data_IF_182418578241
#
_entry.id   IF_182418578241
#
_cell.length_a   1.000
_cell.length_b   1.000
_cell.length_c   1.000
_cell.angle_alpha   90.00
_cell.angle_beta   90.00
_cell.angle_gamma   90.00
#
_symmetry.space_group_name_H-M   'P 1'
#
loop_
_entity.id
_entity.type
_entity.pdbx_description
1 polymer ?
#
# COMPACT_ATOMS: atom_id res chain seq x y z
N UNK A 1 -45.83 -13.16 32.21
CA UNK A 1 -45.70 -11.72 31.45
C UNK A 1 -44.21 -11.89 31.63
N UNK A 2 -43.33 -11.90 31.99
CA UNK A 2 -41.20 -11.88 32.34
C UNK A 2 -41.34 -12.95 30.72
N UNK A 3 -41.57 -14.61 30.53
CA UNK A 3 -41.62 -15.05 29.51
C UNK A 3 -41.97 -14.68 28.11
N UNK A 4 -43.60 -13.99 28.49
CA UNK A 4 -43.82 -13.23 26.86
C UNK A 4 -43.37 -12.40 26.45
N UNK A 5 -42.75 -11.30 27.36
CA UNK A 5 -41.76 -10.38 26.85
C UNK A 5 -40.90 -10.70 26.25
N UNK A 6 -39.91 -11.81 27.62
CA UNK A 6 -38.58 -12.64 26.53
C UNK A 6 -39.06 -12.94 25.15
N UNK A 7 -40.32 -13.79 25.11
CA UNK A 7 -40.40 -14.23 24.19
C UNK A 7 -40.66 -13.14 22.69
N UNK A 8 -41.62 -12.42 22.97
CA UNK A 8 -41.58 -11.51 22.30
C UNK A 8 -40.41 -10.23 21.87
N UNK A 9 -39.32 -9.78 22.61
CA UNK A 9 -37.75 -9.57 22.19
C UNK A 9 -37.43 -10.46 22.15
N UNK A 10 -37.16 -12.12 21.74
CA UNK A 10 -36.86 -12.55 21.24
C UNK A 10 -37.52 -13.16 19.86
N UNK A 11 -38.36 -12.66 19.66
CA UNK A 11 -39.31 -12.44 18.04
C UNK A 11 -38.72 -11.19 17.41
N UNK A 12 -39.04 -10.25 18.40
CA UNK A 12 -38.44 -8.84 17.18
C UNK A 12 -36.60 -8.73 17.49
N UNK A 13 -35.94 -9.37 17.75
CA UNK A 13 -34.50 -9.60 17.47
C UNK A 13 -34.45 -11.03 16.40
N UNK A 14 -35.42 -11.73 15.90
CA UNK A 14 -35.26 -12.90 14.73
C UNK A 14 -34.65 -14.07 15.90
N UNK A 15 -34.99 -14.50 16.54
CA UNK A 15 -33.70 -15.45 17.06
C UNK A 15 -34.17 -16.26 16.90
N UNK A 16 -35.40 -16.84 16.15
CA UNK A 16 -35.55 -18.58 15.12
C UNK A 16 -34.32 -17.86 13.75
N UNK A 17 -34.18 -17.31 13.19
CA UNK A 17 -33.33 -17.65 11.96
C UNK A 17 -32.36 -16.61 12.52
N UNK A 18 -31.83 -16.46 13.56
CA UNK A 18 -30.34 -16.16 13.65
C UNK A 18 -29.21 -16.79 13.57
N UNK A 19 -29.35 -17.98 13.56
CA UNK A 19 -28.33 -18.97 13.08
C UNK A 19 -28.12 -19.23 11.66
N UNK A 20 -29.53 -19.10 10.78
CA UNK A 20 -29.05 -19.46 9.98
C UNK A 20 -28.59 -17.69 8.89
N UNK A 21 -28.87 -17.00 9.21
CA UNK A 21 -28.40 -15.48 8.79
C UNK A 21 -26.78 -15.48 9.31
N UNK A 22 -26.35 -16.00 10.52
CA UNK A 22 -25.11 -15.93 10.79
C UNK A 22 -24.35 -16.64 9.97
N UNK A 23 -25.10 -17.99 9.46
CA UNK A 23 -23.69 -18.75 8.61
C UNK A 23 -24.15 -18.61 6.92
N UNK A 24 -24.63 -17.77 6.63
CA UNK A 24 -25.18 -17.19 5.34
C UNK A 24 -23.80 -16.06 5.15
N UNK A 25 -24.10 -14.96 6.39
CA UNK A 25 -22.93 -14.03 6.26
C UNK A 25 -21.21 -14.72 6.29
N UNK A 26 -21.32 -16.12 7.08
CA UNK A 26 -20.22 -16.66 7.36
C UNK A 26 -20.01 -17.70 6.18
N UNK A 27 -20.77 -18.26 5.02
CA UNK A 27 -20.30 -18.85 4.09
C UNK A 27 -20.01 -17.53 2.93
N UNK A 28 -20.29 -16.57 3.05
CA UNK A 28 -20.17 -15.50 2.30
C UNK A 28 -18.46 -14.44 2.39
N UNK A 29 -18.16 -14.87 3.65
CA UNK A 29 -16.84 -15.05 4.23
C UNK A 29 -15.98 -16.45 3.77
N UNK A 30 -16.31 -16.98 3.21
CA UNK A 30 -16.05 -18.32 2.87
C UNK A 30 -15.47 -19.01 4.36
N UNK A 31 -16.20 -19.21 5.22
CA UNK A 31 -16.12 -20.18 6.54
C UNK A 31 -16.72 -21.85 6.00
N UNK A 32 -16.25 -22.33 5.84
CA UNK A 32 -16.92 -23.96 5.44
C UNK A 32 -17.46 -24.38 6.88
N UNK A 33 -18.43 -25.45 6.92
CA UNK A 33 -18.79 -25.73 8.08
C UNK A 33 -17.99 -26.27 9.13
N UNK A 34 -16.65 -26.82 8.53
CA UNK A 34 -15.64 -27.58 9.54
C UNK A 34 -15.13 -26.31 10.55
N UNK A 35 -14.79 -24.90 9.68
CA UNK A 35 -14.55 -23.93 10.04
C UNK A 35 -15.52 -23.09 10.80
N UNK A 36 -16.67 -23.01 10.57
CA UNK A 36 -17.67 -22.25 11.89
C UNK A 36 -17.45 -23.01 13.06
N UNK A 37 -17.49 -24.49 12.95
CA UNK A 37 -17.51 -24.95 14.49
C UNK A 37 -16.06 -25.09 15.12
N UNK A 38 -15.20 -24.73 14.69
CA UNK A 38 -13.24 -24.41 14.98
C UNK A 38 -13.68 -23.14 16.15
N UNK A 39 -13.14 -23.40 17.66
CA UNK A 39 -12.95 -21.94 18.18
C UNK A 39 -11.88 -21.07 18.03
N UNK A 40 -12.47 -19.92 17.94
CA UNK A 40 -12.25 -18.42 17.37
C UNK A 40 -10.37 -18.36 17.76
N UNK A 41 -10.11 -19.24 18.99
CA UNK A 41 -8.66 -18.89 19.55
C UNK A 41 -7.91 -19.77 18.24
N UNK A 42 -8.39 -20.72 17.83
CA UNK A 42 -7.43 -21.59 16.38
C UNK A 42 -7.61 -21.26 15.42
N UNK A 43 -8.25 -19.81 14.78
CA UNK A 43 -8.11 -18.83 13.74
C UNK A 43 -6.78 -18.61 13.54
N UNK A 44 -6.57 -17.93 12.52
CA UNK A 44 -5.59 -17.01 12.49
C UNK A 44 -5.74 -15.35 12.37
N UNK A 45 -4.89 -14.50 12.65
CA UNK A 45 -5.63 -13.17 12.98
C UNK A 45 -6.38 -12.26 11.90
N UNK A 46 -6.49 -13.39 10.11
CA UNK A 46 -7.13 -12.58 8.96
C UNK A 46 -8.51 -13.18 9.43
N UNK A 47 -8.53 -14.49 9.68
CA UNK A 47 -10.03 -15.03 9.82
C UNK A 47 -10.27 -14.45 11.06
N UNK A 48 -10.02 -14.05 12.07
CA UNK A 48 -10.45 -13.26 13.12
C UNK A 48 -10.71 -12.12 13.47
N UNK A 49 -10.43 -11.74 11.97
CA UNK A 49 -11.05 -9.77 11.81
C UNK A 49 -12.39 -10.48 10.83
N UNK A 50 -12.59 -11.56 9.98
CA UNK A 50 -13.17 -11.85 9.05
C UNK A 50 -14.70 -11.89 10.16
N UNK A 51 -14.32 -12.76 11.31
CA UNK A 51 -15.48 -13.37 12.09
C UNK A 51 -15.85 -11.78 12.63
N UNK A 52 -15.00 -10.99 13.14
CA UNK A 52 -14.84 -9.61 13.96
C UNK A 52 -16.19 -8.84 12.57
N UNK A 53 -15.86 -8.73 11.29
CA UNK A 53 -16.77 -8.25 10.03
C UNK A 53 -17.98 -8.69 10.04
N UNK A 54 -18.07 -10.18 10.25
CA UNK A 54 -19.29 -11.08 10.59
C UNK A 54 -20.54 -10.89 11.25
N UNK A 55 -19.93 -10.28 12.71
CA UNK A 55 -20.66 -10.14 13.56
C UNK A 55 -20.89 -8.40 13.48
N UNK A 56 -19.95 -7.73 12.96
CA UNK A 56 -20.47 -6.34 12.66
C UNK A 56 -21.90 -6.48 11.99
N UNK A 57 -21.91 -7.16 10.73
CA UNK A 57 -22.68 -7.58 9.37
C UNK A 57 -23.85 -8.06 10.19
N UNK A 58 -23.99 -9.41 10.85
CA UNK A 58 -25.20 -9.67 11.82
C UNK A 58 -25.75 -8.73 12.20
N UNK A 59 -25.62 -8.09 13.06
CA UNK A 59 -26.06 -7.07 14.17
C UNK A 59 -27.09 -6.21 12.84
N UNK A 60 -26.61 -5.94 11.09
CA UNK A 60 -27.17 -5.13 10.85
C UNK A 60 -27.56 -3.90 10.96
N UNK A 61 -27.00 -2.89 11.66
CA UNK A 61 -27.33 -1.45 12.24
C UNK A 61 -27.36 -0.56 11.66
N UNK A 62 -28.77 0.77 11.81
CA UNK A 62 -28.65 1.03 11.01
C UNK A 62 -27.52 2.51 10.14
N UNK A 63 -26.53 2.32 11.34
CA UNK A 63 -25.17 2.84 10.53
C UNK A 63 -24.11 2.19 11.23
N UNK A 64 -23.34 1.82 9.88
CA UNK A 64 -21.98 1.08 9.95
C UNK A 64 -21.02 1.59 9.61
N UNK A 65 -20.06 1.45 10.49
CA UNK A 65 -18.83 2.02 10.21
C UNK A 65 -17.92 1.18 10.47
N UNK A 66 -17.10 1.37 8.85
CA UNK A 66 -15.96 0.00 8.40
C UNK A 66 -14.81 0.82 8.61
N UNK A 67 -13.57 0.21 8.92
CA UNK A 67 -11.83 1.20 9.03
C UNK A 67 -11.48 -0.40 8.05
N UNK A 68 -11.13 -0.02 7.13
CA UNK A 68 -10.43 -1.12 6.46
C UNK A 68 -10.76 -2.63 5.95
N UNK A 69 -12.11 -2.32 5.59
CA UNK A 69 -12.72 -3.80 5.62
C UNK A 69 -12.27 -4.80 4.76
N UNK A 70 -11.58 -4.82 3.75
CA UNK A 70 -11.19 -5.30 2.56
C UNK A 70 -9.70 -5.89 2.86
N UNK A 71 -9.29 -5.05 3.89
CA UNK A 71 -8.04 -5.54 4.59
C UNK A 71 -8.01 -7.33 5.23
N UNK A 72 -7.03 -8.22 4.75
CA UNK A 72 -6.72 -9.76 4.99
C UNK A 72 -8.11 -10.88 4.03
N UNK A 73 -8.77 -9.66 3.50
CA UNK A 73 -9.89 -10.26 2.56
C UNK A 73 -9.39 -10.57 1.16
N UNK A 74 -9.37 -11.68 0.06
CA UNK A 74 -9.25 -12.21 -0.76
C UNK A 74 -10.39 -11.90 -1.40
N UNK A 75 -10.04 -11.76 -3.32
CA UNK A 75 -10.80 -11.44 -4.12
C UNK A 75 -12.14 -11.58 -3.95
N UNK A 76 -12.48 -13.27 -4.19
CA UNK A 76 -13.68 -13.54 -4.02
C UNK A 76 -14.75 -13.32 -2.52
N UNK A 77 -14.32 -12.75 -1.28
CA UNK A 77 -14.59 -12.58 -0.12
C UNK A 77 -14.76 -10.87 -0.55
N UNK A 78 -14.00 -10.15 -0.96
CA UNK A 78 -14.41 -8.62 -1.11
C UNK A 78 -15.30 -8.22 -2.55
N UNK A 79 -15.33 -9.04 -3.38
CA UNK A 79 -16.75 -8.93 -3.94
C UNK A 79 -17.79 -9.62 -3.40
N UNK A 80 -17.68 -10.73 -2.67
CA UNK A 80 -19.16 -10.81 -1.74
C UNK A 80 -19.41 -9.79 -1.06
N UNK A 81 -18.45 -9.08 -0.40
CA UNK A 81 -18.47 -8.12 0.80
C UNK A 81 -19.30 -7.03 -0.40
N UNK A 82 -18.50 -6.78 -1.19
CA UNK A 82 -19.42 -5.59 -2.32
C UNK A 82 -20.63 -5.31 -2.19
N UNK A 83 -20.94 -6.69 -3.16
CA UNK A 83 -22.49 -7.09 -3.44
C UNK A 83 -23.60 -6.94 -1.89
N UNK A 84 -23.28 -7.83 -0.91
CA UNK A 84 -23.89 -7.74 0.21
C UNK A 84 -23.82 -6.15 1.24
N UNK A 85 -22.95 -5.25 0.85
CA UNK A 85 -23.22 -4.18 1.14
C UNK A 85 -24.11 -3.30 0.42
N UNK A 86 -24.14 -3.33 -1.01
CA UNK A 86 -24.77 -2.94 -2.13
C UNK A 86 -26.03 -3.12 -1.51
N UNK A 87 -26.39 -4.74 -1.25
CA UNK A 87 -28.22 -5.60 -1.26
C UNK A 87 -28.38 -4.65 0.55
N UNK A 88 -27.94 -5.32 1.30
CA UNK A 88 -28.23 -5.09 2.95
C UNK A 88 -28.07 -3.14 3.34
N UNK A 89 -27.42 -2.75 2.94
CA UNK A 89 -27.42 -1.51 3.17
C UNK A 89 -28.41 -0.05 2.13
N UNK A 90 -28.95 -0.87 1.25
CA UNK A 90 -29.95 0.12 0.58
C UNK A 90 -30.62 0.93 1.82
N UNK A 91 -30.74 2.14 1.65
CA UNK A 91 -31.35 2.96 2.72
C UNK A 91 -31.11 2.83 4.09
N UNK A 92 -29.94 2.45 4.15
CA UNK A 92 -29.14 2.56 5.65
C UNK A 92 -27.84 3.40 5.46
N UNK A 93 -27.34 3.81 6.47
CA UNK A 93 -26.01 4.84 6.37
C UNK A 93 -24.77 3.76 6.74
N UNK A 94 -23.67 3.85 5.72
CA UNK A 94 -22.74 3.07 5.77
C UNK A 94 -21.34 3.81 5.34
N UNK A 95 -20.53 4.14 6.22
CA UNK A 95 -19.31 4.69 6.20
C UNK A 95 -18.21 3.94 6.54
N UNK A 96 -17.14 3.72 5.17
CA UNK A 96 -16.67 3.01 5.06
C UNK A 96 -14.94 4.13 4.82
N UNK A 97 -13.47 3.38 5.62
CA UNK A 97 -12.57 4.04 5.54
C UNK A 97 -11.64 2.92 4.85
N UNK A 98 -11.32 3.04 3.22
CA UNK A 98 -10.08 1.94 2.42
C UNK A 98 -9.63 2.67 1.45
N UNK A 99 -8.69 2.12 1.60
CA UNK A 99 -7.25 2.31 0.47
C UNK A 99 -8.35 1.18 -1.09
N UNK A 100 -8.66 0.30 -1.18
CA UNK A 100 -9.23 -0.08 -2.17
C UNK A 100 -10.24 0.52 -3.32
N UNK A 101 -9.66 1.09 -4.73
CA UNK A 101 -10.54 1.59 -5.37
C UNK A 101 -12.30 1.33 -6.23
N UNK A 102 -11.65 0.16 -6.32
CA UNK A 102 -12.68 -0.61 -7.23
C UNK A 102 -13.58 -1.20 -5.92
N UNK A 103 -13.67 -1.53 -4.75
CA UNK A 103 -14.66 -0.81 -3.51
C UNK A 103 -15.28 0.08 -3.20
N UNK A 104 -14.44 1.15 -3.17
CA UNK A 104 -14.94 2.45 -2.50
C UNK A 104 -15.93 3.09 -4.10
N UNK A 105 -15.29 2.40 -5.22
CA UNK A 105 -16.11 3.05 -6.37
C UNK A 105 -17.63 2.02 -6.76
N UNK A 106 -17.81 0.64 -6.13
CA UNK A 106 -18.24 -0.10 -6.29
C UNK A 106 -19.55 0.04 -5.16
N UNK A 107 -19.15 0.57 -3.99
CA UNK A 107 -19.91 0.35 -2.85
C UNK A 107 -20.39 2.25 -2.65
N UNK A 108 -19.66 3.01 -2.60
CA UNK A 108 -19.45 5.01 -2.15
C UNK A 108 -20.69 5.31 -3.64
N UNK A 109 -21.22 6.27 -2.51
CA UNK A 109 -22.04 7.61 -2.82
C UNK A 109 -21.63 8.89 -2.76
N UNK A 110 -20.92 8.66 -1.93
CA UNK A 110 -20.78 10.11 -1.57
C UNK A 110 -18.74 10.11 -1.01
N UNK A 111 -17.82 10.90 -1.29
CA UNK A 111 -16.47 10.70 -0.76
C UNK A 111 -16.56 11.66 -0.17
N UNK A 112 -15.73 11.47 1.53
CA UNK A 112 -15.69 12.62 2.28
C UNK A 112 -13.97 12.52 2.43
N UNK A 113 -13.34 13.91 1.47
CA UNK A 113 -11.60 13.89 1.75
C UNK A 113 -11.55 14.24 2.57
N UNK A 114 -10.03 13.57 3.60
CA UNK A 114 -9.60 14.80 4.73
C UNK A 114 -8.23 15.27 4.14
N UNK A 115 -8.59 16.85 4.21
CA UNK A 115 -6.81 17.61 3.84
C UNK A 115 -7.38 18.46 4.91
N UNK A 116 -5.59 18.65 5.25
CA UNK A 116 -5.28 20.15 5.66
C UNK A 116 -6.38 20.18 7.11
N UNK A 117 -6.31 19.14 7.94
CA UNK A 117 -7.39 19.04 8.88
C UNK A 117 -8.69 19.45 8.69
N UNK A 118 -9.40 19.89 7.51
CA UNK A 118 -10.31 19.91 7.11
C UNK A 118 -11.31 18.76 6.28
N UNK A 119 -12.15 18.65 6.69
CA UNK A 119 -13.21 17.17 5.69
C UNK A 119 -14.21 18.05 4.81
N UNK A 120 -14.31 17.62 3.57
CA UNK A 120 -14.36 18.33 2.52
C UNK A 120 -15.59 17.07 1.82
N UNK A 121 -16.57 17.16 1.52
CA UNK A 121 -17.70 16.23 0.68
C UNK A 121 -17.83 16.61 -0.46
N UNK A 122 -17.76 15.62 -0.98
CA UNK A 122 -17.62 15.18 -3.26
C UNK A 122 -18.70 14.31 -2.65
N UNK A 123 -19.96 14.87 -3.81
CA UNK A 123 -20.80 13.89 -4.55
C UNK A 123 -20.54 13.40 -5.55
N UNK A 124 -20.79 11.80 -5.39
CA UNK A 124 -20.42 10.84 -6.77
C UNK A 124 -19.36 9.55 -6.18
N UNK A 125 -19.26 8.90 -7.76
CA UNK A 125 -18.22 7.52 -7.01
C UNK A 125 -17.16 8.39 -6.64
N UNK A 126 -15.66 7.08 -6.44
CA UNK A 126 -14.95 7.04 -5.99
C UNK A 126 -13.63 7.59 -7.30
N UNK A 127 -14.24 7.52 -8.92
CA UNK A 127 -13.41 7.69 -9.70
C UNK A 127 -13.84 9.26 -10.00
N UNK A 128 -15.01 10.00 -10.00
CA UNK A 128 -15.33 11.26 -10.31
C UNK A 128 -14.48 11.83 -8.99
N UNK A 129 -14.49 11.40 -7.64
CA UNK A 129 -13.52 12.81 -6.80
C UNK A 129 -11.95 12.88 -7.33
N UNK A 130 -11.32 11.52 -8.04
CA UNK A 130 -9.90 11.16 -8.35
C UNK A 130 -9.89 12.67 -9.42
N UNK A 131 -11.00 12.33 -10.63
CA UNK A 131 -10.47 13.17 -11.75
C UNK A 131 -10.92 15.03 -10.91
N UNK A 132 -12.01 15.27 -10.16
CA UNK A 132 -12.10 16.35 -9.55
C UNK A 132 -10.30 16.95 -8.75
N UNK A 133 -10.10 15.76 -7.93
CA UNK A 133 -8.86 16.00 -7.30
C UNK A 133 -7.66 16.66 -7.98
N UNK A 134 -7.78 15.51 -9.21
CA UNK A 134 -6.54 16.14 -9.91
C UNK A 134 -6.47 17.39 -10.72
N UNK A 135 -7.83 17.64 -11.52
CA UNK A 135 -7.56 18.71 -12.13
C UNK A 135 -7.92 19.88 -10.89
N UNK A 136 -7.71 19.61 -9.79
CA UNK A 136 -7.99 20.90 -8.63
C UNK A 136 -6.57 21.15 -8.68
N UNK A 137 -5.77 20.02 -8.29
CA UNK A 137 -4.10 20.04 -7.65
C UNK A 137 -3.46 20.15 -9.10
N UNK A 138 -3.84 20.08 -10.39
CA UNK A 138 -3.08 20.75 -11.82
C UNK A 138 -3.73 22.52 -11.71
N UNK A 139 -4.39 22.65 -11.12
CA UNK A 139 -5.43 24.20 -11.28
C UNK A 139 -4.20 24.71 -10.21
N UNK A 140 -4.04 24.40 -9.22
CA UNK A 140 -3.24 24.55 -7.54
C UNK A 140 -1.99 24.97 -8.14
N UNK A 141 -1.63 24.09 -9.00
CA UNK A 141 -0.34 23.82 -9.23
C UNK A 141 -0.04 25.09 -10.48
N UNK A 142 -0.61 25.64 -11.26
CA UNK A 142 -0.79 26.35 -12.31
C UNK A 142 -0.41 27.85 -11.71
N UNK A 143 -1.41 28.42 -11.07
CA UNK A 143 -1.76 29.38 -9.91
C UNK A 143 -0.25 29.67 -9.27
N UNK A 144 0.20 28.35 -8.61
CA UNK A 144 1.20 28.67 -7.72
C UNK A 144 2.60 28.94 -8.49
N UNK A 145 3.15 28.62 -9.72
CA UNK A 145 3.64 28.73 -10.85
C UNK A 145 3.93 30.04 -11.26
N UNK A 146 2.47 30.09 -11.46
CA UNK A 146 2.04 32.21 -12.05
C UNK A 146 2.84 32.68 -10.92
N UNK A 147 2.61 32.41 -9.68
CA UNK A 147 2.65 33.54 -8.09
C UNK A 147 4.60 33.30 -8.41
N UNK A 148 5.20 32.17 -8.79
CA UNK A 148 5.96 32.01 -8.06
C UNK A 148 7.19 32.86 -9.36
N UNK A 149 6.41 32.96 -10.64
CA UNK A 149 6.90 33.47 -11.66
C UNK A 149 6.76 35.07 -11.66
N UNK A 150 5.86 35.63 -10.98
CA UNK A 150 5.73 36.74 -11.08
C UNK A 150 6.68 37.14 -9.71
N UNK A 151 6.69 36.54 -8.63
CA UNK A 151 7.78 37.06 -7.51
C UNK A 151 9.16 36.49 -8.04
N UNK A 152 9.63 36.11 -8.54
CA UNK A 152 10.94 36.12 -9.50
C UNK A 152 11.31 37.29 -10.92
N UNK A 153 10.20 37.71 -11.00
CA UNK A 153 9.95 38.86 -12.03
C UNK A 153 10.75 40.20 -11.16
N UNK A 154 9.29 39.90 -9.88
CA UNK A 154 9.74 41.07 -9.29
C UNK A 154 10.99 41.41 -8.28
N UNK A 155 11.57 40.14 -7.99
CA UNK A 155 12.69 39.94 -7.44
C UNK A 155 13.93 40.45 -8.16
N UNK A 156 13.93 40.28 -9.40
CA UNK A 156 14.67 40.57 -10.66
C UNK A 156 14.85 42.24 -10.70
N UNK A 157 13.41 42.99 -10.72
CA UNK A 157 13.19 44.02 -10.83
C UNK A 157 13.46 45.20 -9.94
N UNK A 158 13.46 44.10 -8.52
CA UNK A 158 13.95 44.56 -7.17
C UNK A 158 15.65 44.82 -7.64
N UNK A 159 15.90 43.71 -7.54
CA UNK A 159 17.39 43.50 -7.79
C UNK A 159 18.71 44.60 -8.29
N UNK A 160 17.82 44.55 -9.96
CA UNK A 160 18.38 45.47 -10.92
C UNK A 160 17.69 46.78 -10.43
N UNK A 161 17.32 47.25 -10.02
CA UNK A 161 17.01 49.15 -9.85
C UNK A 161 17.30 49.22 -8.55
N UNK A 162 17.98 48.36 -7.22
CA UNK A 162 18.35 48.65 -6.10
C UNK A 162 20.19 48.43 -6.50
N UNK A 163 20.64 47.81 -7.26
CA UNK A 163 21.95 47.92 -7.41
C UNK A 163 22.43 49.07 -8.77
N UNK A 164 21.69 49.83 -9.35
CA UNK A 164 22.42 50.84 -10.18
C UNK A 164 21.34 52.22 -9.26
N UNK A 165 21.06 52.41 -8.30
CA UNK A 165 20.77 53.50 -7.46
C UNK A 165 21.90 54.36 -7.05
N UNK A 166 22.88 54.22 -7.69
CA UNK A 166 24.10 55.28 -7.58
C UNK A 166 24.25 56.09 -8.47
N UNK A 167 24.24 55.96 -9.86
CA UNK A 167 25.12 56.28 -11.07
C UNK A 167 23.86 57.06 -11.93
N UNK A 168 22.81 57.60 -12.14
CA UNK A 168 22.27 58.11 -12.71
C UNK A 168 21.04 59.30 -12.11
N UNK A 169 20.88 60.46 -12.72
CA UNK A 169 19.69 61.67 -11.66
C UNK A 169 18.80 61.06 -12.60
N UNK A 170 18.03 60.58 -13.13
CA UNK A 170 16.94 60.40 -14.31
C UNK A 170 16.09 58.72 -13.69
N UNK A 171 16.69 57.81 -12.38
CA UNK A 171 16.11 57.13 -12.35
C UNK A 171 15.37 56.66 -11.09
N UNK A 172 15.01 58.07 -10.02
CA UNK A 172 14.80 57.98 -8.92
C UNK A 172 13.21 57.61 -8.72
N UNK A 173 12.30 57.77 -9.97
CA UNK A 173 11.17 57.15 -9.62
C UNK A 173 11.17 55.90 -9.83
N UNK A 174 11.97 55.03 -10.76
CA UNK A 174 12.10 53.19 -10.52
C UNK A 174 12.51 52.71 -8.87
N UNK A 175 13.79 53.45 -8.28
CA UNK A 175 14.14 53.01 -6.98
C UNK A 175 13.16 53.13 -6.36
N UNK A 176 12.08 54.04 -6.31
CA UNK A 176 10.89 54.00 -5.13
C UNK A 176 10.20 53.09 -5.62
N UNK A 177 9.31 52.73 -6.46
CA UNK A 177 9.15 51.67 -6.86
C UNK A 177 9.34 51.07 -6.39
N UNK A 178 10.82 50.11 -7.15
CA UNK A 178 11.61 48.82 -6.29
C UNK A 178 11.54 48.97 -4.86
N UNK A 179 11.78 49.91 -4.04
CA UNK A 179 11.42 49.96 -2.24
C UNK A 179 10.14 49.66 -2.16
N UNK A 180 9.23 50.13 -3.27
CA UNK A 180 7.79 49.82 -2.31
C UNK A 180 7.32 48.37 -3.06
N UNK A 181 8.14 47.62 -4.07
CA UNK A 181 7.48 46.31 -4.38
C UNK A 181 8.41 45.43 -3.44
N UNK A 182 9.71 46.08 -2.72
CA UNK A 182 10.35 45.05 -1.93
C UNK A 182 10.00 45.56 -0.49
N UNK A 183 9.12 46.40 -0.07
CA UNK A 183 8.04 46.45 1.00
C UNK A 183 6.68 45.78 1.01
N UNK A 184 6.03 45.19 -0.40
CA UNK A 184 5.01 44.50 -0.78
C UNK A 184 5.67 43.08 -0.24
N UNK A 185 6.92 42.78 -0.97
CA UNK A 185 7.16 41.45 -0.98
C UNK A 185 7.42 40.80 0.32
N UNK A 186 7.99 41.80 1.19
CA UNK A 186 8.41 41.58 2.66
C UNK A 186 6.99 41.51 3.23
N UNK A 187 6.01 42.16 2.80
CA UNK A 187 4.90 41.75 3.65
C UNK A 187 3.93 40.70 3.20
N UNK A 188 4.08 40.04 1.70
CA UNK A 188 3.81 39.00 1.47
C UNK A 188 4.28 37.72 1.66
N UNK A 189 6.04 38.06 2.33
CA UNK A 189 6.79 36.66 2.05
C UNK A 189 7.44 36.90 3.34
N UNK A 190 6.96 37.52 4.71
CA UNK A 190 7.58 37.16 6.27
C UNK A 190 6.21 36.58 7.18
N UNK A 191 6.65 35.20 7.10
CA UNK A 191 6.96 35.20 8.43
C UNK A 191 7.91 35.73 9.47
N UNK A 192 6.90 36.70 10.47
CA UNK A 192 7.89 37.87 11.65
C UNK A 192 8.43 36.88 12.17
N UNK A 193 9.91 36.98 12.20
CA UNK A 193 10.68 36.54 13.51
C UNK A 193 10.31 36.27 15.32
N UNK A 194 8.77 37.11 15.31
CA UNK A 194 8.67 37.10 16.45
C UNK A 194 6.82 36.58 16.54
N UNK A 195 6.56 35.46 16.02
CA UNK A 195 5.24 34.75 16.18
C UNK A 195 4.07 35.15 16.46
N UNK A 196 3.86 36.89 16.30
CA UNK A 196 2.64 37.45 15.91
C UNK A 196 2.01 37.81 14.34
N UNK A 197 1.20 37.19 14.01
CA UNK A 197 0.22 36.91 13.21
C UNK A 197 -0.12 38.99 13.03
N UNK A 198 -0.07 39.58 11.89
CA UNK A 198 -0.73 40.88 12.04
C UNK A 198 -1.98 40.41 10.70
N UNK A 199 -3.54 40.84 11.65
CA UNK A 199 -4.19 40.85 10.09
C UNK A 199 -4.62 42.65 9.87
N UNK A 200 -4.33 42.69 8.49
CA UNK A 200 -5.07 44.02 8.18
C UNK A 200 -6.05 43.89 6.55
N UNK A 201 -6.85 44.40 6.46
CA UNK A 201 -8.80 44.03 5.82
C UNK A 201 -7.86 44.98 4.81
N UNK A 202 -8.95 44.25 3.41
CA UNK A 202 -10.66 44.69 3.33
C UNK A 202 -10.83 44.15 2.19
N UNK A 203 -11.24 42.77 2.08
CA UNK A 203 -12.11 42.04 1.17
C UNK A 203 -11.82 40.50 1.49
N UNK A 204 -12.99 39.70 2.07
CA UNK A 204 -12.74 38.27 2.53
C UNK A 204 -11.97 37.52 1.37
N UNK A 205 -10.51 37.19 1.95
CA UNK A 205 -9.89 36.00 1.35
C UNK A 205 -8.14 36.06 0.92
N UNK A 206 -7.31 36.44 1.68
CA UNK A 206 -5.80 36.48 1.08
C UNK A 206 -6.02 34.88 2.01
N UNK A 207 -5.76 33.80 0.72
CA UNK A 207 -4.69 32.44 1.27
C UNK A 207 -3.77 32.81 0.72
N UNK A 208 -2.75 33.37 1.68
CA UNK A 208 -1.35 33.26 1.11
C UNK A 208 -1.67 31.73 0.54
N UNK A 209 -1.04 31.34 -0.61
CA UNK A 209 -1.03 29.97 -1.28
C UNK A 209 0.05 29.56 -0.74
N UNK A 210 0.08 28.53 0.09
CA UNK A 210 1.04 28.04 0.83
C UNK A 210 1.47 26.91 -0.55
N UNK A 211 2.70 26.76 -0.83
CA UNK A 211 3.41 25.64 -1.91
C UNK A 211 2.38 24.58 -1.38
N UNK A 212 1.80 23.95 -2.34
CA UNK A 212 0.77 22.75 -2.32
C UNK A 212 1.14 21.71 -1.51
N UNK A 213 0.93 21.79 -0.28
CA UNK A 213 1.21 20.75 0.67
C UNK A 213 2.07 19.85 0.19
N UNK A 214 3.56 19.67 0.32
CA UNK A 214 4.57 18.60 -0.64
C UNK A 214 4.69 17.40 -0.31
N UNK A 215 3.66 16.58 0.46
CA UNK A 215 2.82 15.80 1.09
C UNK A 215 2.27 14.52 -0.27
N UNK A 216 1.54 16.02 -1.71
CA UNK A 216 1.07 15.75 -2.89
C UNK A 216 1.99 16.12 -3.69
N UNK A 217 3.29 16.36 -3.68
CA UNK A 217 4.33 16.01 -4.79
C UNK A 217 4.72 14.49 -4.69
N UNK A 218 3.82 13.71 -5.52
CA UNK A 218 3.98 12.58 -5.97
C UNK A 218 4.98 11.77 -5.08
N UNK A 219 4.88 10.72 -4.09
CA UNK A 219 6.28 9.78 -3.54
C UNK A 219 6.59 9.24 -4.60
N UNK A 220 7.70 9.74 -5.34
CA UNK A 220 8.32 8.62 -5.87
C UNK A 220 8.99 7.76 -5.34
N UNK A 221 8.86 6.07 -5.30
CA UNK A 221 9.19 5.57 -4.93
C UNK A 221 10.31 4.70 -6.17
N UNK A 222 11.37 4.02 -6.22
CA UNK A 222 12.15 3.69 -6.99
C UNK A 222 12.90 2.38 -6.81
N UNK A 223 12.77 1.23 -7.47
CA UNK A 223 13.58 0.67 -6.85
C UNK A 223 15.14 0.25 -7.22
N UNK A 224 16.35 -0.11 -6.56
CA UNK A 224 17.82 0.04 -7.45
C UNK A 224 17.39 -1.09 -8.67
N UNK A 225 18.55 -0.27 -9.53
CA UNK A 225 18.66 -1.40 -10.86
C UNK A 225 19.84 -2.70 -10.48
N UNK A 226 19.26 -3.60 -10.72
CA UNK A 226 20.19 -4.80 -10.11
C UNK A 226 21.45 -4.70 -11.16
N UNK A 227 22.01 -3.54 -12.01
CA UNK A 227 23.11 -4.17 -12.61
C UNK A 227 22.95 -5.03 -13.61
N UNK A 228 23.91 -5.57 -13.93
CA UNK A 228 24.15 -6.91 -14.95
C UNK A 228 23.20 -8.00 -15.11
N UNK A 229 21.81 -7.54 -15.59
CA UNK A 229 21.08 -9.15 -15.29
C UNK A 229 22.05 -10.09 -15.74
N UNK A 230 21.79 -11.00 -15.43
CA UNK A 230 22.92 -12.39 -15.66
C UNK A 230 21.57 -12.96 -16.81
N UNK A 231 22.10 -13.26 -17.81
CA UNK A 231 21.25 -14.06 -19.49
C UNK A 231 20.14 -15.08 -18.89
N UNK A 232 19.23 -15.20 -19.59
CA UNK A 232 18.25 -16.28 -19.28
C UNK A 232 18.39 -17.24 -18.96
N UNK A 233 19.50 -17.72 -18.84
CA UNK A 233 19.86 -19.28 -18.30
C UNK A 233 19.45 -19.20 -17.07
N UNK A 234 20.32 -17.90 -16.24
CA UNK A 234 20.08 -18.00 -14.59
C UNK A 234 18.96 -17.69 -14.37
N UNK A 235 18.25 -18.72 -13.66
CA UNK A 235 16.94 -18.91 -12.86
C UNK A 235 16.76 -19.49 -11.74
N UNK A 236 15.46 -19.48 -11.24
CA UNK A 236 15.14 -19.90 -9.70
C UNK A 236 13.80 -21.49 -11.16
N UNK A 237 14.38 -22.27 -11.23
CA UNK A 237 13.82 -23.95 -11.50
C UNK A 237 13.14 -24.66 -10.66
N UNK A 238 12.09 -24.48 -10.25
CA UNK A 238 11.48 -25.32 -9.79
C UNK A 238 10.96 -26.43 -10.48
N UNK A 239 11.24 -27.64 -10.14
CA UNK A 239 10.91 -29.31 -10.75
C UNK A 239 10.10 -30.70 -9.92
N UNK A 240 8.78 -30.45 -10.01
CA UNK A 240 8.29 -31.15 -9.39
C UNK A 240 8.29 -30.97 -7.96
N UNK A 241 7.47 -30.17 -7.01
CA UNK A 241 8.14 -29.19 -6.04
C UNK A 241 6.88 -29.89 -5.56
N UNK A 242 6.90 -30.64 -4.42
CA UNK A 242 5.56 -30.79 -3.36
C UNK A 242 5.94 -30.26 -1.76
N UNK A 243 5.06 -30.16 -1.53
CA UNK A 243 5.03 -29.21 0.13
C UNK A 243 3.97 -29.85 0.80
N UNK A 244 4.52 -30.37 2.25
CA UNK A 244 3.25 -30.61 3.15
C UNK A 244 3.95 -29.74 4.73
N UNK A 245 3.04 -28.96 5.27
CA UNK A 245 3.20 -28.62 7.03
C UNK A 245 3.50 -29.73 7.68
N UNK A 246 4.53 -30.14 8.40
CA UNK A 246 4.97 -30.88 9.22
C UNK A 246 5.42 -32.06 8.38
N UNK A 247 5.60 -32.32 7.52
CA UNK A 247 6.62 -33.54 6.68
C UNK A 247 5.94 -34.55 6.07
N UNK A 248 6.32 -35.63 5.49
CA UNK A 248 5.87 -37.08 5.02
C UNK A 248 5.76 -38.24 6.39
N UNK A 249 5.71 -37.76 7.56
CA UNK A 249 5.79 -38.45 8.72
C UNK A 249 4.27 -38.45 9.26
N UNK A 250 3.56 -38.00 8.86
CA UNK A 250 1.80 -37.41 9.28
C UNK A 250 1.47 -39.16 9.08
N UNK A 251 1.60 -40.82 9.67
CA UNK A 251 1.01 -41.70 9.75
C UNK A 251 0.03 -41.47 10.28
N UNK A 252 -0.99 -40.52 11.16
CA UNK A 252 -1.91 -40.37 11.51
C UNK A 252 -2.72 -39.23 10.90
N UNK A 253 -4.35 -40.02 10.82
CA UNK A 253 -5.53 -40.09 10.20
C UNK A 253 -6.62 -38.77 10.32
N UNK A 254 -5.20 -37.30 10.62
CA UNK A 254 -5.61 -36.22 10.25
C UNK A 254 -4.69 -35.58 9.55
N UNK A 255 -5.05 -35.70 8.09
CA UNK A 255 -4.07 -35.59 7.08
C UNK A 255 -4.07 -33.79 6.94
N UNK A 256 -2.52 -33.69 7.30
CA UNK A 256 -2.06 -32.04 6.68
C UNK A 256 -1.82 -32.73 5.29
N UNK A 257 -2.62 -32.41 4.09
CA UNK A 257 -3.16 -32.21 2.80
C UNK A 257 -1.96 -31.49 2.50
N UNK A 258 -1.22 -32.54 1.20
CA UNK A 258 0.08 -31.48 0.14
C UNK A 258 -0.29 -30.26 0.05
N UNK A 259 0.00 -28.87 0.08
CA UNK A 259 -0.43 -27.85 0.11
C UNK A 259 0.23 -27.70 -2.15
N UNK A 260 1.05 -28.48 -2.36
CA UNK A 260 1.12 -28.20 -3.42
C UNK A 260 1.78 -29.83 -3.87
N UNK A 261 1.46 -29.94 -5.16
CA UNK A 261 1.86 -30.73 -6.54
C UNK A 261 2.32 -30.87 -7.48
N UNK A 262 3.26 -31.39 -7.98
CA UNK A 262 3.96 -31.31 -9.11
C UNK A 262 4.48 -29.83 -9.57
N UNK A 263 4.56 -28.71 -8.92
CA UNK A 263 5.01 -27.40 -9.34
C UNK A 263 6.33 -27.74 -10.01
N UNK A 264 6.00 -27.21 -11.42
CA UNK A 264 7.03 -27.03 -12.16
C UNK A 264 6.93 -26.07 -13.30
N UNK A 265 7.91 -24.74 -12.73
CA UNK A 265 7.89 -23.40 -13.51
C UNK A 265 9.54 -22.88 -13.50
N UNK A 266 9.78 -22.19 -14.50
CA UNK A 266 11.22 -21.44 -14.42
C UNK A 266 10.87 -19.96 -13.72
N UNK A 267 11.56 -19.24 -13.30
CA UNK A 267 11.15 -17.76 -12.82
C UNK A 267 12.71 -17.12 -13.25
N UNK A 268 13.16 -16.09 -14.05
CA UNK A 268 14.22 -15.91 -14.45
C UNK A 268 13.64 -14.18 -14.09
N UNK A 269 14.95 -13.40 -14.66
CA UNK A 269 15.19 -11.70 -14.46
C UNK A 269 13.58 -11.23 -15.35
N UNK A 270 13.37 -11.86 -16.24
CA UNK A 270 11.95 -11.40 -17.12
C UNK A 270 10.89 -11.20 -16.68
N UNK A 271 11.07 -12.46 -15.76
CA UNK A 271 9.54 -13.11 -14.95
C UNK A 271 8.49 -12.12 -14.51
N UNK A 272 7.54 -11.55 -15.04
CA UNK A 272 6.88 -10.88 -13.40
C UNK A 272 5.60 -11.92 -13.73
N UNK A 273 5.35 -12.08 -12.27
CA UNK A 273 4.25 -12.90 -12.24
C UNK A 273 3.46 -12.73 -11.17
N UNK A 274 2.16 -12.40 -11.13
CA UNK A 274 1.20 -12.24 -9.84
C UNK A 274 0.57 -13.70 -9.33
N UNK A 275 0.55 -13.58 -8.02
CA UNK A 275 0.05 -14.97 -7.55
C UNK A 275 -0.79 -14.36 -6.86
N UNK A 276 -2.30 -15.05 -7.29
CA UNK A 276 -3.46 -15.12 -6.96
C UNK A 276 -4.12 -16.35 -6.45
N UNK A 277 -5.24 -16.12 -5.50
CA UNK A 277 -5.98 -17.46 -4.94
C UNK A 277 -6.18 -17.27 -3.78
N UNK A 278 -7.13 -18.20 -2.91
CA UNK A 278 -8.03 -18.07 -1.84
C UNK A 278 -6.90 -18.13 -0.67
N UNK A 279 -7.13 -17.07 0.46
CA UNK A 279 -6.46 -17.13 1.66
C UNK A 279 -6.15 -18.61 2.56
N UNK A 280 -4.99 -18.50 2.83
CA UNK A 280 -4.65 -20.09 3.45
C UNK A 280 -4.39 -21.02 2.29
N UNK A 281 -4.11 -20.63 0.43
CA UNK A 281 -3.54 -21.49 -0.47
C UNK A 281 -2.36 -21.86 -0.50
N UNK A 282 -1.39 -21.00 0.13
CA UNK A 282 -0.34 -21.35 0.48
C UNK A 282 0.78 -19.88 -0.53
N UNK A 283 0.10 -19.29 -0.99
CA UNK A 283 0.83 -18.12 -1.61
C UNK A 283 2.17 -18.00 -1.03
N UNK A 284 2.00 -17.25 0.33
CA UNK A 284 3.30 -16.88 0.80
C UNK A 284 4.33 -18.49 1.49
N UNK A 285 3.86 -19.34 1.16
CA UNK A 285 4.95 -20.49 1.69
C UNK A 285 5.18 -20.91 -0.16
N UNK A 286 4.59 -20.97 -1.11
CA UNK A 286 5.38 -20.82 -2.45
C UNK A 286 6.42 -19.44 -2.87
N UNK A 287 6.40 -18.28 -1.87
CA UNK A 287 7.29 -17.45 -2.09
C UNK A 287 8.27 -17.83 -1.24
N UNK A 288 8.13 -18.51 -0.09
CA UNK A 288 9.47 -19.24 1.19
C UNK A 288 9.73 -20.11 0.57
N UNK A 289 9.35 -20.83 0.10
CA UNK A 289 9.95 -22.41 -1.14
C UNK A 289 11.09 -21.20 -2.47
N UNK A 290 10.11 -20.47 -3.08
CA UNK A 290 11.15 -19.63 -3.84
C UNK A 290 12.33 -19.31 -3.12
N UNK A 291 12.00 -18.43 -2.51
CA UNK A 291 13.27 -17.22 -1.82
C UNK A 291 14.27 -18.77 -1.30
N UNK A 292 13.36 -19.61 -0.50
CA UNK A 292 14.90 -20.56 0.09
C UNK A 292 14.98 -20.71 1.66
N UNK A 293 13.80 -20.15 2.41
CA UNK A 293 13.84 -20.30 3.42
C UNK A 293 12.71 -21.73 4.12
N UNK A 294 12.21 -21.97 3.08
CA UNK A 294 11.47 -23.41 3.15
C UNK A 294 12.02 -24.24 2.34
N UNK A 295 12.24 -25.68 2.81
CA UNK A 295 12.78 -26.89 1.68
C UNK A 295 11.25 -27.64 1.26
N UNK A 296 11.55 -27.94 0.11
CA UNK A 296 10.47 -28.86 -0.45
C UNK A 296 10.19 -30.34 -0.34
N UNK A 297 8.91 -31.01 0.27
CA UNK A 297 9.02 -32.14 0.92
C UNK A 297 9.28 -33.17 -0.16
N UNK A 298 9.17 -33.25 -1.41
CA UNK A 298 9.70 -33.56 -2.97
C UNK A 298 10.21 -32.40 -3.94
N UNK A 299 10.68 -33.35 -5.09
CA UNK A 299 11.08 -32.81 -6.24
C UNK A 299 12.33 -31.58 -5.68
N UNK A 300 12.75 -30.75 -6.56
CA UNK A 300 14.02 -29.97 -6.55
C UNK A 300 13.92 -28.87 -6.54
N UNK A 301 14.28 -27.55 -6.14
CA UNK A 301 14.53 -26.65 -6.27
C UNK A 301 16.01 -25.80 -6.85
N UNK A 302 16.35 -25.55 -8.09
CA UNK A 302 17.48 -25.23 -8.75
C UNK A 302 17.67 -23.41 -8.53
N UNK A 303 18.01 -23.05 -7.93
CA UNK A 303 18.87 -21.30 -7.75
C UNK A 303 19.89 -20.86 -8.35
N UNK A 304 20.44 -20.53 -9.08
CA UNK A 304 21.59 -19.51 -9.81
C UNK A 304 22.21 -19.06 -8.77
N UNK A 305 23.90 -19.56 -8.38
CA UNK A 305 24.05 -18.71 -7.71
C UNK A 305 24.72 -17.41 -7.24
N UNK A 306 24.70 -16.87 -8.60
CA UNK A 306 24.45 -15.62 -9.07
C UNK A 306 23.69 -14.54 -8.88
N UNK A 307 21.79 -15.14 -9.02
CA UNK A 307 21.01 -14.71 -8.72
C UNK A 307 21.02 -13.78 -7.00
N UNK A 308 20.63 -13.14 -7.09
CA UNK A 308 20.32 -12.20 -5.86
C UNK A 308 18.65 -11.69 -6.09
N UNK A 309 18.38 -12.84 -4.88
CA UNK A 309 16.95 -12.42 -4.28
C UNK A 309 16.37 -11.75 -3.36
N UNK A 310 15.62 -10.79 -3.55
CA UNK A 310 15.03 -10.08 -2.38
C UNK A 310 13.37 -10.36 -1.96
N UNK A 311 13.03 -10.91 -0.68
CA UNK A 311 11.66 -11.03 -0.33
C UNK A 311 11.14 -10.08 1.35
N UNK A 312 10.27 -9.29 0.70
CA UNK A 312 9.38 -8.30 1.38
C UNK A 312 8.07 -8.78 1.74
N UNK A 313 8.42 -9.11 2.78
CA UNK A 313 6.79 -10.04 3.29
C UNK A 313 5.85 -8.83 4.02
N UNK A 314 4.67 -9.57 4.03
CA UNK A 314 3.60 -8.87 4.68
C UNK A 314 3.74 -7.74 6.11
N UNK A 315 5.19 -8.45 6.79
CA UNK A 315 5.02 -8.08 7.83
C UNK A 315 6.77 -7.88 7.71
N UNK A 316 7.15 -7.17 6.83
CA UNK A 316 8.78 -6.64 7.02
C UNK A 316 9.23 -4.84 8.12
N UNK A 317 7.72 -4.57 8.37
CA UNK A 317 7.77 -3.89 9.27
C UNK A 317 8.43 -3.92 10.53
N UNK A 318 7.27 -5.25 10.87
CA UNK A 318 7.50 -5.44 12.21
C UNK A 318 9.03 -6.04 12.53
N UNK A 319 9.91 -6.33 11.41
CA UNK A 319 11.16 -6.96 11.34
C UNK A 319 12.34 -5.77 11.66
N UNK A 320 11.99 -4.69 11.73
CA UNK A 320 12.98 -3.10 11.92
C UNK A 320 13.06 -3.00 12.90
N UNK A 321 14.14 -2.97 13.68
CA UNK A 321 15.02 -2.34 14.75
C UNK A 321 14.37 -1.15 15.39
N UNK A 322 13.34 -1.12 15.99
CA UNK A 322 12.94 0.21 16.14
C UNK A 322 13.36 1.13 17.53
N UNK A 323 14.82 0.46 17.55
CA UNK A 323 15.98 1.34 18.37
C UNK A 323 16.76 2.28 17.57
N UNK A 324 17.11 1.80 16.30
CA UNK A 324 18.09 2.08 15.40
C UNK A 324 17.66 3.12 14.36
N UNK A 325 18.50 4.11 14.46
CA UNK A 325 17.83 5.27 13.13
C UNK A 325 17.93 4.50 11.75
N UNK A 326 16.86 5.01 10.84
CA UNK A 326 16.86 4.15 9.79
C UNK A 326 18.57 4.35 8.48
N UNK A 327 19.38 5.52 8.94
CA UNK A 327 20.69 5.53 8.59
C UNK A 327 21.68 4.40 9.10
N UNK A 328 21.69 4.13 10.64
CA UNK A 328 22.65 3.38 11.31
C UNK A 328 21.93 1.73 10.65
N UNK A 329 20.67 1.45 10.72
CA UNK A 329 20.01 0.36 10.00
C UNK A 329 20.71 -0.32 8.77
N UNK A 330 20.09 0.61 7.76
CA UNK A 330 20.65 0.58 6.42
C UNK A 330 22.47 -0.11 6.25
N UNK A 331 23.14 0.47 7.07
CA UNK A 331 24.59 0.85 6.81
C UNK A 331 24.79 -0.66 7.54
N UNK A 332 24.45 -0.83 9.09
CA UNK A 332 24.15 -2.24 9.79
C UNK A 332 24.01 -3.75 8.73
N UNK A 333 22.77 -3.30 7.89
CA UNK A 333 22.42 -4.91 6.95
C UNK A 333 23.64 -4.71 5.94
N UNK A 334 24.27 -3.40 5.46
CA UNK A 334 25.33 -3.45 4.43
C UNK A 334 26.35 -3.82 5.01
N UNK A 335 26.74 -4.21 6.28
CA UNK A 335 27.55 -5.00 7.03
C UNK A 335 28.89 -3.67 7.05
N UNK A 336 28.63 -2.59 7.15
CA UNK A 336 29.45 -1.80 7.01
C UNK A 336 29.10 -1.11 8.71
N UNK A 337 30.66 -1.61 9.20
CA UNK A 337 31.03 -1.26 10.66
C UNK A 337 31.41 0.19 10.75
N UNK A 338 31.42 0.72 12.24
CA UNK A 338 31.97 1.61 12.48
C UNK A 338 33.14 1.76 12.47
N UNK A 339 34.11 2.92 12.16
CA UNK A 339 35.69 2.79 12.04
C UNK A 339 36.31 2.98 13.55
N UNK A 340 36.47 1.95 14.30
CA UNK A 340 37.19 2.01 15.50
C UNK A 340 37.91 3.10 16.63
N UNK A 341 38.14 3.86 15.58
CA UNK A 341 39.32 4.44 16.17
C UNK A 341 38.48 6.30 15.95
N UNK A 342 37.59 6.44 14.81
CA UNK A 342 36.94 7.70 15.02
C UNK A 342 35.43 7.42 15.48
N UNK A 343 34.91 6.17 15.85
CA UNK A 343 33.30 6.18 16.03
C UNK A 343 32.65 6.77 15.34
N UNK A 344 33.29 6.54 13.72
CA UNK A 344 32.19 7.24 12.30
C UNK A 344 32.36 6.16 11.45
N UNK A 345 31.18 6.45 10.54
CA UNK A 345 31.13 5.78 9.11
C UNK A 345 31.84 6.25 7.99
N UNK A 346 32.68 5.87 6.90
CA UNK A 346 32.71 6.37 5.41
C UNK A 346 32.45 7.14 5.02
N UNK A 347 32.66 8.51 4.54
CA UNK A 347 31.30 9.69 4.10
C UNK A 347 31.34 8.79 3.11
N UNK A 348 31.60 8.28 2.38
CA UNK A 348 30.68 7.33 1.18
C UNK A 348 29.98 6.32 1.36
N UNK A 349 30.25 5.73 2.45
CA UNK A 349 29.10 4.88 3.49
C UNK A 349 28.07 5.21 2.68
N UNK A 350 28.16 6.31 4.04
CA UNK A 350 26.82 7.48 4.73
C UNK A 350 26.01 8.22 3.45
N UNK A 351 26.80 8.38 2.64
CA UNK A 351 26.55 9.15 1.45
C UNK A 351 25.47 8.21 0.81
N UNK A 352 25.94 6.98 0.41
CA UNK A 352 24.80 5.98 -0.08
C UNK A 352 23.64 5.59 0.76
N UNK A 353 23.77 5.12 1.62
CA UNK A 353 22.70 4.94 2.46
C UNK A 353 21.94 6.27 2.89
N UNK A 354 21.92 7.34 2.72
CA UNK A 354 21.67 8.92 2.92
C UNK A 354 20.56 8.55 0.90
N UNK A 355 21.63 8.45 0.45
CA UNK A 355 20.63 8.25 -1.71
C UNK A 355 19.87 7.75 -1.77
N UNK A 356 20.18 6.33 -0.95
CA UNK A 356 19.02 4.67 -0.99
C UNK A 356 17.73 5.54 -0.23
N UNK A 357 17.79 5.81 1.24
CA UNK A 357 16.86 6.32 2.05
C UNK A 357 16.09 7.28 1.42
N UNK A 358 17.06 8.42 0.67
CA UNK A 358 16.19 9.39 -0.09
C UNK A 358 15.59 8.73 -1.21
N UNK A 359 15.58 7.39 -2.03
CA UNK A 359 14.99 6.97 -2.97
C UNK A 359 13.44 6.66 -2.60
N UNK A 360 13.22 6.12 -1.33
CA UNK A 360 11.99 6.26 -0.34
C UNK A 360 11.47 7.07 0.29
N UNK A 361 12.16 8.49 -0.13
CA UNK A 361 11.37 9.81 0.47
C UNK A 361 11.70 10.09 1.94
N UNK A 362 12.53 9.24 2.68
CA UNK A 362 13.13 9.21 3.87
C UNK A 362 14.46 10.13 3.62
N UNK A 363 14.28 11.73 4.18
CA UNK A 363 15.54 12.24 3.99
C UNK A 363 15.51 13.17 4.91
N UNK A 364 16.92 14.20 5.38
CA UNK A 364 16.92 15.01 6.14
C UNK A 364 16.87 14.56 7.72
N UNK A 365 16.31 15.33 8.85
CA UNK A 365 15.85 14.39 9.83
C UNK A 365 15.52 13.21 10.03
N UNK A 366 14.54 12.74 8.85
CA UNK A 366 14.31 11.45 9.37
C UNK A 366 15.23 10.38 8.85
N UNK A 367 16.65 10.59 8.26
CA UNK A 367 17.37 9.28 8.55
C UNK A 367 17.57 9.20 9.59
N UNK A 368 17.99 10.74 10.45
CA UNK A 368 18.55 10.18 12.08
C UNK A 368 17.48 10.23 13.52
N UNK A 369 16.82 10.17 13.13
CA UNK A 369 15.35 9.68 13.96
C UNK A 369 15.26 8.77 13.97
N UNK A 370 14.85 7.58 15.21
CA UNK A 370 14.55 6.74 16.00
C UNK A 370 13.33 6.33 14.74
N UNK A 371 13.43 4.73 14.25
CA UNK A 371 12.43 4.15 13.64
C UNK A 371 10.93 4.19 14.72
N UNK A 372 11.54 3.99 16.00
CA UNK A 372 10.02 3.82 16.63
C UNK A 372 8.77 5.16 16.51
N UNK A 373 9.64 6.55 16.17
CA UNK A 373 9.43 7.58 16.11
C UNK A 373 8.43 8.12 15.15
N UNK A 374 8.80 7.11 13.46
CA UNK A 374 8.36 6.87 12.61
C UNK A 374 6.80 6.60 12.25
N UNK A 375 5.79 7.24 11.57
CA UNK A 375 4.76 7.24 11.10
C UNK A 375 4.89 5.89 10.60
N UNK A 376 3.29 4.75 10.68
CA UNK A 376 3.49 3.53 9.65
C UNK A 376 3.86 3.44 8.45
N UNK A 377 3.36 4.62 7.77
CA UNK A 377 3.85 5.03 6.09
C UNK A 377 5.77 4.92 5.98
N UNK A 378 6.15 5.93 6.90
CA UNK A 378 7.43 6.05 7.04
C UNK A 378 8.37 5.16 7.78
N UNK A 379 7.86 3.93 8.40
CA UNK A 379 8.24 2.82 8.77
C UNK A 379 8.02 1.59 7.45
N UNK A 380 7.05 1.67 6.62
CA UNK A 380 7.48 0.62 6.07
C UNK A 380 7.95 1.02 4.46
N UNK A 381 8.21 2.80 4.61
CA UNK A 381 9.22 3.15 3.30
C UNK A 381 10.82 2.85 4.03
N UNK A 382 11.24 3.07 5.21
CA UNK A 382 12.19 2.37 5.75
C UNK A 382 12.73 0.91 5.39
N UNK A 383 11.48 -0.21 5.57
CA UNK A 383 11.54 -1.21 5.58
C UNK A 383 11.72 -2.01 3.83
N UNK A 384 11.15 -0.84 3.20
CA UNK A 384 11.20 -1.01 1.76
C UNK A 384 13.04 -1.21 1.18
N UNK A 385 13.28 0.35 1.76
CA UNK A 385 14.64 0.59 1.41
C UNK A 385 15.49 -0.31 1.87
N UNK A 386 15.52 -1.35 3.27
CA UNK A 386 15.64 -2.19 3.69
C UNK A 386 16.34 -3.16 3.12
N UNK A 387 15.22 -3.76 2.54
CA UNK A 387 14.82 -4.86 1.82
C UNK A 387 15.50 -5.00 0.65
N UNK A 388 15.69 -3.91 0.05
CA UNK A 388 16.41 -3.48 -1.70
C UNK A 388 17.86 -3.64 -1.15
N UNK A 389 18.12 -3.33 0.29
CA UNK A 389 19.56 -2.95 0.37
C UNK A 389 20.77 -4.00 -0.91
N UNK A 390 20.09 -5.33 -1.15
CA UNK A 390 21.48 -5.91 -2.15
C UNK A 390 21.10 -5.79 -3.62
N UNK A 391 20.30 -4.64 -3.45
CA UNK A 391 20.25 -4.87 -5.25
C UNK A 391 20.15 -5.82 -6.29
N UNK A 392 18.71 -6.19 -5.71
CA UNK A 392 18.28 -8.01 -6.25
C UNK A 392 18.03 -7.42 -7.46
N UNK A 393 18.20 -9.16 -8.08
CA UNK A 393 17.81 -9.13 -9.45
C UNK A 393 16.55 -9.77 -10.09
N UNK A 394 15.77 -10.01 -8.39
CA UNK A 394 14.59 -10.64 -8.64
C UNK A 394 14.09 -10.30 -6.72
N UNK A 395 12.64 -9.73 -7.25
CA UNK A 395 11.85 -9.01 -5.86
C UNK A 395 10.80 -10.45 -5.81
N UNK A 396 10.26 -10.45 -4.66
CA UNK A 396 9.54 -11.35 -4.34
C UNK A 396 8.58 -10.24 -3.35
N UNK A 397 7.27 -10.29 -3.12
CA UNK A 397 6.66 -9.23 -2.96
C UNK A 397 5.32 -9.85 -2.18
N UNK A 398 5.19 -9.88 -0.79
CA UNK A 398 4.07 -10.67 -0.34
C UNK A 398 2.65 -9.78 0.27
N UNK A 399 1.71 -9.28 -0.52
CA UNK A 399 0.94 -8.39 -0.07
C UNK A 399 1.00 -6.79 0.10
N UNK A 400 2.08 -6.43 -0.91
CA UNK A 400 2.85 -5.49 -0.54
C UNK A 400 2.06 -3.88 -0.77
N UNK A 401 0.74 -4.01 -0.70
CA UNK A 401 -0.28 -2.82 -1.15
C UNK A 401 -0.47 -3.23 0.52
N UNK A 402 -0.89 -3.84 1.31
CA UNK A 402 -1.41 -3.52 2.40
C UNK A 402 -0.57 -2.69 3.45
N UNK A 403 -1.82 -1.67 4.14
CA UNK A 403 -1.05 -0.57 5.12
C UNK A 403 -0.48 0.31 4.55
N UNK A 404 -0.53 0.53 2.52
CA UNK A 404 0.42 1.63 2.01
C UNK A 404 -1.25 3.15 1.75
N UNK A 405 -0.98 3.89 1.78
CA UNK A 405 -2.01 4.44 1.00
C UNK A 405 -1.76 4.74 -0.17
N UNK A 406 -2.99 5.52 -0.84
CA UNK A 406 -3.50 5.91 -2.20
C UNK A 406 -2.23 6.17 -3.08
N UNK A 407 -1.12 7.19 -2.43
CA UNK A 407 -0.14 7.94 -3.63
C UNK A 407 0.72 6.82 -3.25
N UNK A 408 1.68 6.11 -2.06
CA UNK A 408 2.39 5.09 -2.15
C UNK A 408 2.01 3.64 -2.77
N UNK A 409 0.93 3.04 -2.98
CA UNK A 409 0.22 2.36 -3.88
C UNK A 409 0.67 2.49 -5.42
N UNK A 410 0.66 3.58 -5.63
CA UNK A 410 0.59 4.22 -7.69
C UNK A 410 2.01 4.44 -7.40
N UNK A 411 2.89 4.73 -6.46
CA UNK A 411 4.30 5.15 -6.32
C UNK A 411 4.92 3.75 -6.67
N UNK A 412 4.39 2.47 -5.84
CA UNK A 412 4.63 1.12 -5.97
C UNK A 412 4.79 0.67 -7.02
N UNK A 413 3.59 1.10 -8.18
CA UNK A 413 3.26 0.70 -9.45
C UNK A 413 4.57 1.17 -10.28
N UNK A 414 4.65 2.64 -10.25
CA UNK A 414 5.66 3.27 -11.17
C UNK A 414 6.56 2.49 -11.17
N UNK A 415 7.07 2.31 -10.24
CA UNK A 415 8.60 1.70 -9.32
C UNK A 415 8.52 0.27 -9.93
N UNK A 416 7.39 -0.55 -10.06
CA UNK A 416 7.46 -2.30 -10.18
C UNK A 416 7.82 -1.90 -12.25
N UNK A 417 6.88 -0.91 -12.82
CA UNK A 417 7.24 -0.78 -13.93
C UNK A 417 8.55 -0.33 -14.57
N UNK A 418 8.99 0.51 -14.46
CA UNK A 418 10.35 1.26 -14.00
C UNK A 418 11.62 0.19 -13.67
N UNK A 419 11.66 -1.17 -12.71
CA UNK A 419 11.99 -1.89 -13.00
C UNK A 419 12.74 -2.68 -13.76
N UNK A 420 13.97 -3.47 -13.97
CA UNK A 420 14.19 -4.37 -15.05
C UNK A 420 14.37 -5.64 -14.77
N UNK A 421 14.59 -5.94 -13.48
CA UNK A 421 14.38 -7.08 -12.70
C UNK A 421 13.68 -8.28 -12.86
N UNK A 422 13.58 -9.51 -12.52
CA UNK A 422 12.10 -10.45 -12.16
C UNK A 422 10.96 -9.78 -11.14
N UNK A 423 10.07 -9.86 -11.12
CA UNK A 423 9.13 -9.30 -10.27
C UNK A 423 8.19 -10.59 -9.42
N UNK A 424 7.80 -11.28 -8.79
CA UNK A 424 6.82 -12.30 -8.49
C UNK A 424 5.88 -11.30 -7.04
N UNK A 425 4.99 -11.24 -7.21
CA UNK A 425 4.33 -10.68 -6.10
C UNK A 425 2.90 -11.32 -5.54
N UNK A 426 2.59 -11.19 -4.61
CA UNK A 426 0.94 -12.14 -4.34
C UNK A 426 0.11 -10.27 -3.73
N UNK A 427 -0.88 -9.97 -5.14
CA UNK A 427 -1.85 -9.37 -3.96
C UNK A 427 -2.89 -9.93 -4.64
N UNK A 428 -4.09 -8.91 -4.15
CA UNK A 428 -5.58 -8.91 -3.76
C UNK A 428 -6.10 -7.84 -4.61
N UNK A 429 -5.12 -6.59 -4.72
CA UNK A 429 -5.51 -5.72 -5.53
C UNK A 429 -5.60 -5.40 -6.89
N UNK A 430 -6.93 -5.50 -7.30
CA UNK A 430 -7.52 -5.64 -8.77
C UNK A 430 -6.43 -4.49 -9.71
N UNK A 431 -6.57 -3.19 -8.97
CA UNK A 431 -5.59 -1.78 -9.43
C UNK A 431 -4.27 -2.40 -9.31
N UNK A 432 -3.58 -2.61 -8.72
CA UNK A 432 -2.15 -3.05 -8.36
C UNK A 432 -1.59 -3.67 -9.73
N UNK A 433 -2.69 -5.55 -9.81
CA UNK A 433 -2.55 -5.98 -10.49
C UNK A 433 -2.41 -5.56 -12.11
N UNK A 434 -3.53 -5.21 -12.61
CA UNK A 434 -3.68 -4.95 -13.76
C UNK A 434 -3.10 -3.39 -13.90
N UNK A 435 -2.49 -2.83 -13.21
CA UNK A 435 -1.57 -1.86 -13.74
C UNK A 435 -0.30 -1.93 -13.98
N UNK A 436 0.42 -3.12 -13.24
CA UNK A 436 1.53 -3.61 -13.18
C UNK A 436 1.52 -4.49 -14.61
N UNK A 437 2.88 -3.98 -15.47
CA UNK A 437 2.81 -4.39 -17.14
C UNK A 437 3.37 -5.46 -17.57
N UNK A 438 2.81 -6.80 -18.33
CA UNK A 438 3.64 -7.63 -18.82
C UNK A 438 3.15 -8.79 -17.77
N UNK A 439 2.10 -8.44 -16.78
CA UNK A 439 2.26 -10.02 -15.61
C UNK A 439 1.46 -10.92 -16.35
N UNK A 440 1.98 -11.97 -15.80
CA UNK A 440 1.28 -13.69 -15.94
C UNK A 440 0.57 -13.51 -14.46
N UNK A 441 -0.71 -14.28 -14.76
CA UNK A 441 -1.09 -14.37 -13.11
C UNK A 441 -1.43 -16.22 -13.34
N UNK A 442 -0.88 -16.89 -11.87
CA UNK A 442 -0.60 -18.02 -11.37
C UNK A 442 -1.86 -17.88 -10.05
N UNK A 443 -2.91 -18.57 -10.58
CA UNK A 443 -3.42 -19.27 -9.12
C UNK A 443 -3.03 -20.15 -8.60
N UNK A 444 -2.79 -19.94 -7.40
CA UNK A 444 -2.38 -21.14 -6.09
C UNK A 444 -3.96 -21.77 -5.61
N UNK A 445 -3.87 -23.13 -5.69
CA UNK A 445 -5.22 -23.23 -5.23
C UNK A 445 -5.01 -24.28 -3.97
N UNK A 446 -5.21 -23.92 -3.20
CA UNK A 446 -5.08 -24.67 -1.95
C UNK A 446 -6.40 -25.75 -1.23
N UNK A 447 -6.22 -26.64 -0.88
CA UNK A 447 -7.63 -27.53 -0.43
C UNK A 447 -8.00 -28.46 -1.61
N UNK A 448 -8.49 -29.52 -2.37
CA UNK A 448 -8.89 -30.20 -3.10
C UNK A 448 -8.47 -30.71 -4.61
N UNK A 449 -7.67 -29.53 -4.96
CA UNK A 449 -7.11 -29.59 -5.86
C UNK A 449 -5.55 -29.06 -5.96
N UNK A 450 -4.71 -29.44 -4.93
CA UNK A 450 -3.34 -28.98 -4.73
C UNK A 450 -2.84 -28.75 -6.17
N UNK A 451 -2.44 -27.50 -6.15
CA UNK A 451 -1.26 -27.22 -7.99
C UNK A 451 -1.42 -25.71 -8.17
N UNK A 452 -0.89 -25.22 -8.89
CA UNK A 452 -0.72 -23.93 -9.01
C UNK A 452 -1.28 -24.06 -10.66
N UNK A 453 -2.10 -22.96 -11.27
CA UNK A 453 -2.84 -23.11 -12.33
C UNK A 453 -2.31 -22.17 -13.20
N UNK A 454 -1.31 -21.90 -14.44
CA UNK A 454 -0.90 -20.72 -15.26
C UNK A 454 -2.44 -19.93 -15.83
N UNK A 455 -2.36 -19.20 -15.81
CA UNK A 455 -3.79 -18.63 -16.54
C UNK A 455 -2.79 -17.48 -17.82
N UNK A 456 -3.48 -18.21 -18.83
CA UNK A 456 -2.12 -17.47 -20.27
C UNK A 456 -3.08 -16.03 -20.57
N UNK A 457 -4.36 -16.06 -19.80
CA UNK A 457 -5.41 -14.69 -20.18
C UNK A 457 -5.03 -13.54 -18.66
N UNK A 458 -5.65 -12.46 -18.97
CA UNK A 458 -5.42 -10.92 -18.31
C UNK A 458 -6.16 -11.65 -16.82
N UNK A 459 -5.94 -10.67 -16.22
CA UNK A 459 -6.24 -10.83 -14.91
C UNK A 459 -8.39 -10.76 -14.46
N UNK A 460 -8.95 -10.24 -15.90
CA UNK A 460 -10.14 -10.08 -15.84
C UNK A 460 -11.04 -11.77 -15.76
N UNK A 461 -10.20 -12.44 -16.42
CA UNK A 461 -11.13 -13.75 -16.84
C UNK A 461 -10.85 -14.75 -15.40
N UNK A 462 -10.18 -14.24 -14.32
CA UNK A 462 -9.18 -14.86 -13.28
C UNK A 462 -10.66 -14.44 -12.50
N UNK A 463 -10.77 -12.73 -12.33
CA UNK A 463 -12.13 -11.85 -12.00
C UNK A 463 -13.63 -12.99 -12.59
N UNK A 464 -13.60 -13.19 -13.58
CA UNK A 464 -15.07 -13.81 -13.79
C UNK A 464 -14.99 -15.14 -13.16
N UNK A 465 -14.28 -15.92 -13.35
CA UNK A 465 -14.13 -16.99 -12.32
C UNK A 465 -14.63 -17.28 -10.75
N UNK A 466 -13.88 -16.14 -10.24
CA UNK A 466 -14.20 -15.94 -9.03
C UNK A 466 -15.32 -15.17 -8.81
N UNK A 467 -16.27 -14.39 -10.10
CA UNK A 467 -18.04 -14.05 -9.71
C UNK A 467 -18.61 -15.37 -9.89
N UNK A 468 -18.41 -16.48 -10.61
CA UNK A 468 -18.92 -18.09 -10.71
C UNK A 468 -18.98 -18.81 -9.42
N UNK A 469 -17.57 -18.50 -8.90
CA UNK A 469 -17.35 -19.53 -7.55
C UNK A 469 -18.55 -19.12 -6.49
N UNK A 470 -18.02 -17.24 -6.38
CA UNK A 470 -18.49 -16.54 -5.37
C UNK A 470 -20.19 -17.07 -5.59
N UNK A 471 -20.71 -17.46 -7.20
CA UNK A 471 -22.68 -17.39 -6.96
C UNK A 471 -22.67 -18.96 -6.49
N UNK A 472 -21.69 -19.89 -6.24
CA UNK A 472 -21.59 -21.02 -6.00
C UNK A 472 -21.70 -21.55 -4.20
N UNK A 473 -21.18 -20.07 -3.49
CA UNK A 473 -21.67 -19.74 -2.36
C UNK A 473 -22.72 -19.33 -1.79
N UNK A 474 -23.33 -18.32 -2.56
CA UNK A 474 -24.44 -17.48 -2.02
C UNK A 474 -25.46 -18.90 -2.45
N UNK A 475 -25.90 -19.58 -3.55
CA UNK A 475 -26.45 -20.37 -3.76
C UNK A 475 -26.75 -21.41 -2.94
#
# INVERSE_FOLDING_TARGET
KARAEIVDELKAIGAADAHERARKVLRGLQFDPAKMERPVSSLSGGWRVRVSLARALFVAPDCLLLDEPTNHLDLEACLWLEQYMCDAFDGRTLVVVSHDRSFLNAVCTDVLAIQNKKLTAYAGDFATYECVRDEQAERQQKMFDEQQAKKKQMQKFVDKHLHKGSTSMFDDGNAKKAKEMMKKMDRMGAMGHDGKKWKLSYDGVQKELTAPDTEGGGFKFAFPDPGVVPGSSESVQLRDVRFTYGGDSASSASSSAALFHGLSFPIDCTTRLALVGKNGAGKSTLMKLVYGTLEPTRGNIFRSGRLRLSYVTQHHVDQLDLSATPLEYVLRIAGIERDVSSQSYEIEDEQNARRRLGRFGISGHLQTQTINLLSGGQRSRVAWAVATSNDPHIILLDEPTNHLDYDSVNALIDACNAFEGGLVFVSHDEHFVTSVENVNVLEVTGDGAPGATSYADDFESYKKKAIKALRKWIA
#
